data_IF_806604702877
#
_entry.id   IF_806604702877
#
_cell.length_a   1.000
_cell.length_b   1.000
_cell.length_c   1.000
_cell.angle_alpha   90.00
_cell.angle_beta   90.00
_cell.angle_gamma   90.00
#
_symmetry.space_group_name_H-M   'P 1'
#
loop_
_entity.id
_entity.type
_entity.pdbx_description
1 polymer ?
#
# COMPACT_ATOMS: atom_id res chain seq x y z
N UNK A 1 17.02 -27.33 41.61
CA UNK A 1 18.38 -27.30 39.81
C UNK A 1 17.69 -26.50 38.69
N UNK A 2 16.50 -27.20 38.61
CA UNK A 2 15.83 -26.68 36.93
C UNK A 2 15.32 -24.98 36.81
N UNK A 3 15.11 -24.45 37.85
CA UNK A 3 14.76 -22.96 38.04
C UNK A 3 16.42 -22.23 37.55
N UNK A 4 17.07 -23.05 39.11
CA UNK A 4 18.62 -22.12 38.81
C UNK A 4 19.23 -22.30 37.56
N UNK A 5 19.64 -23.08 36.92
CA UNK A 5 20.42 -23.53 35.91
C UNK A 5 19.40 -23.03 34.67
N UNK A 6 18.04 -22.65 34.31
CA UNK A 6 17.05 -21.86 33.77
C UNK A 6 16.95 -20.86 33.49
N UNK A 7 17.14 -19.94 34.75
CA UNK A 7 17.17 -18.59 34.68
C UNK A 7 18.64 -18.06 34.45
N UNK A 8 19.80 -19.22 34.83
CA UNK A 8 20.97 -18.66 34.43
C UNK A 8 20.77 -18.45 32.84
N UNK A 9 20.82 -19.68 32.19
CA UNK A 9 20.32 -19.29 30.75
C UNK A 9 19.86 -18.52 30.31
N UNK A 10 18.43 -18.03 30.84
CA UNK A 10 17.83 -16.95 30.45
C UNK A 10 18.40 -15.75 30.52
N UNK A 11 19.25 -15.53 31.69
CA UNK A 11 20.02 -14.19 32.02
C UNK A 11 21.08 -14.16 30.67
N UNK A 12 21.49 -15.31 30.26
CA UNK A 12 22.85 -15.17 29.37
C UNK A 12 21.95 -14.95 28.09
N UNK A 13 21.03 -15.73 27.46
CA UNK A 13 20.51 -15.26 26.64
C UNK A 13 20.06 -13.31 26.35
N UNK A 14 19.87 -13.13 27.20
CA UNK A 14 19.20 -11.87 27.58
C UNK A 14 20.28 -11.03 27.22
N UNK A 15 21.89 -11.23 27.87
CA UNK A 15 22.49 -10.52 27.96
C UNK A 15 23.47 -10.52 26.33
N UNK A 16 23.51 -11.45 25.62
CA UNK A 16 24.15 -12.00 24.02
C UNK A 16 22.59 -11.02 23.75
N UNK A 17 21.56 -11.49 23.65
CA UNK A 17 20.48 -10.65 22.85
C UNK A 17 20.78 -8.71 23.09
N UNK A 18 21.43 -8.35 24.03
CA UNK A 18 21.45 -7.03 24.57
C UNK A 18 22.87 -6.34 23.54
N UNK A 19 23.79 -7.34 23.71
CA UNK A 19 25.41 -7.24 22.98
C UNK A 19 24.83 -6.96 21.51
N UNK A 20 23.88 -7.58 20.72
CA UNK A 20 23.52 -7.65 19.61
C UNK A 20 22.69 -6.40 19.51
N UNK A 21 21.81 -5.84 20.07
CA UNK A 21 20.95 -4.64 20.00
C UNK A 21 21.43 -3.24 20.29
N UNK A 22 22.99 -3.48 20.90
CA UNK A 22 24.01 -2.24 21.26
C UNK A 22 24.27 -1.96 19.99
N UNK A 23 24.65 -3.07 19.38
CA UNK A 23 25.29 -2.71 17.40
C UNK A 23 24.43 -2.57 16.94
N UNK A 24 23.16 -2.21 16.86
CA UNK A 24 22.20 -2.03 16.12
C UNK A 24 21.55 -0.27 16.38
N UNK A 25 20.91 -0.26 14.82
CA UNK A 25 20.67 1.73 15.30
C UNK A 25 19.23 1.61 15.28
N UNK A 26 18.83 0.35 16.35
CA UNK A 26 17.50 0.43 16.63
C UNK A 26 17.26 1.26 18.34
N UNK A 27 16.02 2.06 18.13
CA UNK A 27 15.73 3.15 19.63
C UNK A 27 15.97 2.02 20.40
N UNK A 28 16.37 3.22 21.83
CA UNK A 28 16.44 2.19 23.27
C UNK A 28 15.46 1.88 23.56
N UNK A 29 14.15 2.57 23.38
CA UNK A 29 12.78 2.09 24.34
C UNK A 29 12.32 0.09 23.17
N UNK A 30 12.40 0.44 22.48
CA UNK A 30 12.13 -0.94 21.19
C UNK A 30 13.16 -1.56 22.18
N UNK A 31 14.28 -1.77 21.92
CA UNK A 31 15.42 -2.50 22.69
C UNK A 31 15.24 -3.22 23.81
N UNK A 32 14.68 -2.31 24.97
CA UNK A 32 14.33 -2.49 26.56
C UNK A 32 13.06 -3.41 26.34
N UNK A 33 11.91 -2.89 25.96
CA UNK A 33 11.13 -3.69 25.32
C UNK A 33 11.28 -5.12 24.49
N UNK A 34 12.37 -5.44 24.19
CA UNK A 34 12.32 -6.47 23.25
C UNK A 34 13.44 -7.38 24.45
N UNK A 35 14.19 -6.58 25.11
CA UNK A 35 15.07 -7.77 26.13
C UNK A 35 13.98 -8.13 27.06
N UNK A 36 13.10 -7.34 27.82
CA UNK A 36 12.13 -7.60 28.56
C UNK A 36 10.78 -8.87 28.02
N UNK A 37 10.95 -8.82 27.17
CA UNK A 37 10.37 -9.87 26.40
C UNK A 37 10.50 -11.24 26.27
N UNK A 38 11.98 -10.93 26.05
CA UNK A 38 12.82 -12.03 26.15
C UNK A 38 12.83 -12.63 27.33
N UNK A 39 13.38 -12.13 28.48
CA UNK A 39 13.59 -12.12 29.72
C UNK A 39 12.09 -12.93 30.03
N UNK A 40 10.86 -12.18 30.36
CA UNK A 40 9.38 -12.64 30.89
C UNK A 40 9.35 -14.27 30.13
N UNK A 41 9.63 -14.38 28.80
CA UNK A 41 9.14 -15.11 27.96
C UNK A 41 9.96 -16.53 28.87
N UNK A 42 11.23 -16.27 28.52
CA UNK A 42 12.00 -17.21 29.21
C UNK A 42 11.99 -17.71 30.43
N UNK A 43 11.35 -16.84 31.36
CA UNK A 43 11.17 -17.04 32.21
C UNK A 43 10.15 -17.97 32.79
N UNK A 44 9.19 -17.75 32.13
CA UNK A 44 7.55 -18.66 31.92
C UNK A 44 8.16 -19.64 31.21
N UNK A 45 8.69 -19.74 30.51
CA UNK A 45 9.18 -21.63 29.79
C UNK A 45 10.22 -22.18 31.05
N UNK A 46 10.86 -21.83 31.87
CA UNK A 46 11.29 -22.34 32.33
C UNK A 46 10.38 -22.95 34.05
N UNK A 47 9.53 -21.84 34.22
CA UNK A 47 8.88 -22.48 35.79
C UNK A 47 8.13 -23.34 34.82
N UNK A 48 7.41 -23.52 33.39
CA UNK A 48 6.85 -23.97 32.63
C UNK A 48 7.46 -25.82 33.18
N UNK A 49 8.94 -25.74 32.72
CA UNK A 49 9.52 -27.13 32.81
C UNK A 49 9.48 -27.39 34.26
N UNK A 50 10.11 -26.88 35.07
CA UNK A 50 10.11 -27.03 36.30
C UNK A 50 8.62 -27.66 37.42
N UNK A 51 7.60 -27.07 36.82
CA UNK A 51 6.16 -27.22 37.07
C UNK A 51 5.74 -28.78 36.55
N UNK A 52 6.63 -29.29 35.51
CA UNK A 52 6.24 -30.80 34.87
C UNK A 52 6.97 -31.56 35.62
N UNK A 53 8.35 -31.33 36.12
CA UNK A 53 9.04 -32.24 36.71
C UNK A 53 8.14 -32.34 38.28
N UNK A 54 7.30 -32.07 39.01
CA UNK A 54 6.78 -31.55 39.92
C UNK A 54 5.24 -32.49 39.98
N UNK A 55 5.00 -33.36 38.72
CA UNK A 55 3.98 -34.10 38.35
C UNK A 55 2.62 -32.88 37.82
N UNK A 56 2.46 -31.87 37.54
CA UNK A 56 1.75 -31.53 36.40
C UNK A 56 2.06 -32.13 35.24
N UNK A 57 0.68 -32.58 34.57
CA UNK A 57 0.80 -32.67 33.28
C UNK A 57 0.88 -32.13 31.89
N UNK A 58 2.05 -32.50 31.24
CA UNK A 58 2.62 -31.44 30.57
C UNK A 58 1.39 -31.11 29.22
N UNK A 59 0.11 -31.65 29.08
CA UNK A 59 -1.08 -31.57 28.26
C UNK A 59 -1.29 -30.71 28.67
N UNK A 60 -1.75 -30.04 30.45
CA UNK A 60 -2.52 -28.83 30.91
C UNK A 60 -1.60 -28.13 30.68
N UNK A 61 -0.25 -27.93 30.57
CA UNK A 61 0.50 -26.94 30.45
C UNK A 61 0.71 -26.20 28.86
N UNK A 62 0.21 -26.74 28.29
CA UNK A 62 0.25 -27.10 26.61
C UNK A 62 -0.92 -26.51 26.37
N UNK A 63 -2.23 -26.82 27.35
CA UNK A 63 -3.59 -26.42 26.77
C UNK A 63 -3.39 -24.95 27.14
N UNK A 64 -2.67 -24.77 28.34
CA UNK A 64 -2.60 -23.05 28.78
C UNK A 64 -2.09 -22.12 27.76
N UNK A 65 -0.73 -22.47 27.79
CA UNK A 65 -0.02 -21.66 26.61
C UNK A 65 -0.36 -21.72 25.00
N UNK A 66 -1.26 -22.87 24.39
CA UNK A 66 -2.32 -22.85 23.02
C UNK A 66 -3.17 -21.95 23.52
N UNK A 67 -3.87 -21.66 24.61
CA UNK A 67 -4.86 -20.84 24.48
C UNK A 67 -4.05 -19.18 24.92
N UNK A 68 -3.44 -19.27 25.76
CA UNK A 68 -2.69 -17.78 25.87
C UNK A 68 -2.35 -17.56 24.19
N UNK A 69 -2.07 -18.56 23.62
CA UNK A 69 -0.71 -17.85 22.38
C UNK A 69 -2.55 -18.11 21.39
N UNK A 70 -3.10 -18.61 21.60
CA UNK A 70 -4.25 -18.04 20.58
C UNK A 70 -4.87 -16.97 20.91
N UNK A 71 -4.92 -16.09 22.18
CA UNK A 71 -5.24 -14.91 22.26
C UNK A 71 -4.59 -13.96 21.92
N UNK A 72 -3.61 -14.09 22.34
CA UNK A 72 -2.12 -13.02 21.48
C UNK A 72 -2.55 -13.29 20.22
N UNK A 73 -2.37 -14.16 19.75
CA UNK A 73 -2.22 -14.47 18.27
C UNK A 73 -3.60 -13.48 17.50
N UNK A 74 -4.89 -13.46 18.17
CA UNK A 74 -5.44 -12.38 17.72
C UNK A 74 -5.80 -11.41 17.71
N UNK A 75 -5.11 -10.80 19.22
CA UNK A 75 -5.12 -9.58 19.16
C UNK A 75 -3.46 -9.15 18.41
N UNK A 76 -2.97 -10.11 18.04
CA UNK A 76 -1.46 -9.48 16.77
C UNK A 76 -2.10 -9.33 15.60
N UNK A 77 -3.42 -10.20 15.00
CA UNK A 77 -3.60 -10.26 13.78
C UNK A 77 -3.58 -9.20 13.00
N UNK A 78 -3.94 -8.04 13.15
CA UNK A 78 -3.59 -6.94 12.51
C UNK A 78 -2.61 -6.43 12.49
N UNK A 79 -1.37 -6.59 13.15
CA UNK A 79 -0.50 -6.15 12.92
C UNK A 79 0.21 -7.39 12.23
N UNK A 80 0.64 -8.68 12.51
CA UNK A 80 0.73 -9.36 11.31
C UNK A 80 0.37 -9.15 10.10
N UNK A 81 -0.93 -9.11 9.80
CA UNK A 81 -1.62 -9.29 8.65
C UNK A 81 -0.81 -8.50 7.33
N UNK A 82 -0.52 -6.80 8.30
CA UNK A 82 0.54 -5.40 7.77
C UNK A 82 1.75 -6.28 7.69
N UNK A 83 2.50 -6.92 8.15
CA UNK A 83 3.79 -7.32 8.03
C UNK A 83 3.61 -8.22 6.65
N UNK A 84 2.77 -9.38 7.02
CA UNK A 84 2.67 -9.96 6.09
C UNK A 84 2.42 -9.55 4.60
N UNK A 85 1.41 -8.87 4.34
CA UNK A 85 1.23 -6.90 3.27
C UNK A 85 2.09 -7.10 2.88
N UNK A 86 3.24 -6.04 3.91
CA UNK A 86 4.29 -5.68 3.36
C UNK A 86 5.08 -6.85 2.56
N UNK A 87 5.52 -7.48 3.41
CA UNK A 87 6.24 -8.91 2.32
C UNK A 87 5.78 -9.27 1.03
N UNK A 88 4.66 -9.24 0.95
CA UNK A 88 3.89 -9.22 -0.10
C UNK A 88 3.93 -8.08 -1.67
N UNK A 89 3.64 -7.28 -1.39
CA UNK A 89 3.95 -5.92 -1.90
C UNK A 89 5.32 -5.65 -2.46
N UNK A 90 6.57 -6.48 -1.43
CA UNK A 90 7.68 -6.21 -1.94
C UNK A 90 8.00 -7.55 -3.05
N UNK A 91 7.60 -8.55 -2.89
CA UNK A 91 8.01 -9.29 -3.50
C UNK A 91 7.14 -9.56 -4.95
N UNK A 92 5.99 -9.27 -4.65
CA UNK A 92 5.29 -9.17 -5.89
C UNK A 92 5.55 -7.91 -6.99
N UNK A 93 5.56 -6.84 -6.08
CA UNK A 93 5.67 -5.48 -6.63
C UNK A 93 4.53 -4.89 -7.51
N UNK A 94 3.14 -5.03 -7.31
CA UNK A 94 2.27 -4.31 -7.87
C UNK A 94 2.29 -3.09 -8.52
N UNK A 95 2.85 -2.51 -7.60
CA UNK A 95 3.65 -0.56 -7.56
C UNK A 95 5.13 -0.78 -7.05
N UNK A 96 5.40 0.05 -7.33
CA UNK A 96 6.67 0.40 -6.98
C UNK A 96 7.31 1.95 -6.30
N UNK A 97 8.38 2.44 -5.95
CA UNK A 97 8.20 3.51 -5.01
C UNK A 97 8.37 4.70 -6.53
N UNK A 98 7.65 5.89 -6.97
CA UNK A 98 7.78 6.63 -7.99
C UNK A 98 6.39 6.16 -8.52
N UNK A 99 5.56 5.37 -8.08
CA UNK A 99 4.21 4.92 -9.04
C UNK A 99 3.02 6.16 -8.23
N UNK A 100 2.33 6.44 -9.77
CA UNK A 100 1.08 7.15 -8.92
C UNK A 100 0.22 6.15 -8.64
N UNK A 101 -0.54 5.58 -7.04
CA UNK A 101 -1.56 4.54 -7.11
C UNK A 101 -3.05 5.63 -6.44
N UNK A 102 -4.15 4.51 -6.55
CA UNK A 102 -5.04 4.98 -6.09
C UNK A 102 -5.64 3.22 -5.53
N UNK A 103 -5.72 3.61 -4.06
CA UNK A 103 -6.35 2.35 -3.69
C UNK A 103 -8.21 2.38 -3.77
N UNK A 104 -8.90 1.00 -3.99
CA UNK A 104 -10.01 1.46 -4.41
C UNK A 104 -10.75 1.00 -3.43
N UNK A 105 -10.43 0.88 -2.16
CA UNK A 105 -12.00 0.78 -0.85
C UNK A 105 -11.63 2.21 -0.19
N UNK A 106 -10.76 2.92 -0.39
CA UNK A 106 -11.39 4.23 0.18
C UNK A 106 -10.47 5.67 -0.42
N UNK A 107 -9.95 5.18 -1.82
CA UNK A 107 -10.00 6.20 -2.70
C UNK A 107 -8.69 7.15 -2.10
N UNK A 108 -8.11 6.93 -1.37
CA UNK A 108 -6.92 7.56 -1.25
C UNK A 108 -6.00 7.18 -1.80
N UNK A 109 -5.40 8.57 -2.99
CA UNK A 109 -4.41 8.36 -3.77
C UNK A 109 -3.06 9.25 -3.73
N UNK A 110 -2.21 8.84 -4.64
CA UNK A 110 -0.89 9.39 -4.02
C UNK A 110 0.65 9.04 -4.76
N UNK A 111 1.68 9.72 -4.40
CA UNK A 111 2.63 8.97 -4.84
C UNK A 111 3.16 8.11 -4.12
N UNK A 112 3.64 6.91 -4.63
CA UNK A 112 4.24 6.19 -3.40
C UNK A 112 6.01 6.24 -3.14
N UNK A 113 5.87 7.06 -2.14
CA UNK A 113 7.26 7.74 -1.22
C UNK A 113 8.09 6.38 -0.88
N UNK A 114 7.40 5.52 0.24
CA UNK A 114 8.38 4.24 0.50
C UNK A 114 7.26 3.44 1.01
N UNK A 115 7.97 1.80 0.81
CA UNK A 115 6.74 0.87 1.26
C UNK A 115 8.18 0.49 2.52
N UNK A 116 7.06 0.41 3.97
CA UNK A 116 7.89 0.27 5.35
C UNK A 116 7.30 -1.32 5.45
N UNK A 117 7.74 -1.63 6.23
CA UNK A 117 6.99 -3.15 7.07
C UNK A 117 5.83 -3.35 6.84
N UNK A 118 5.06 -2.41 7.91
CA UNK A 118 3.42 -2.03 8.50
C UNK A 118 2.69 -1.51 7.28
N UNK A 119 3.52 -0.57 6.77
CA UNK A 119 2.89 0.64 6.29
C UNK A 119 3.52 0.98 5.25
N UNK A 120 2.73 1.15 4.16
CA UNK A 120 2.86 2.04 2.89
C UNK A 120 2.71 3.77 2.94
N UNK A 121 3.63 4.84 2.24
CA UNK A 121 3.71 6.21 2.63
C UNK A 121 3.25 6.26 1.29
N UNK A 122 2.16 7.27 0.65
CA UNK A 122 1.62 7.76 -0.26
C UNK A 122 2.66 9.56 -0.13
N UNK A 123 2.61 10.20 -1.06
CA UNK A 123 2.65 11.73 -1.05
C UNK A 123 1.53 12.30 -2.23
N UNK A 124 0.44 12.71 -1.28
CA UNK A 124 -0.63 13.26 -2.04
C UNK A 124 -0.27 14.76 -3.25
N UNK A 125 -1.27 15.09 -4.38
CA UNK A 125 -0.44 16.11 -5.37
C UNK A 125 -0.33 17.12 -4.80
N UNK A 126 -0.91 17.41 -3.54
CA UNK A 126 -1.15 18.95 -2.66
C UNK A 126 0.11 18.49 -1.18
N UNK A 127 0.65 17.55 -1.50
CA UNK A 127 1.64 17.07 -0.49
C UNK A 127 1.64 16.91 0.79
N UNK A 128 0.38 16.12 1.19
CA UNK A 128 0.20 16.06 2.05
C UNK A 128 0.61 13.67 2.24
N UNK A 129 1.17 13.59 3.04
CA UNK A 129 1.95 12.19 3.67
C UNK A 129 0.41 11.14 4.03
N UNK A 130 0.46 10.74 3.40
CA UNK A 130 -1.04 9.52 3.55
C UNK A 130 0.04 8.16 3.55
N UNK A 131 -0.37 7.52 5.36
CA UNK A 131 -0.16 6.22 5.61
C UNK A 131 -1.24 5.00 5.56
N UNK A 132 -0.95 4.00 4.40
CA UNK A 132 -1.66 3.01 4.29
C UNK A 132 -1.40 1.67 4.82
N UNK A 133 -1.88 1.14 5.83
CA UNK A 133 -1.47 -0.43 6.30
C UNK A 133 -1.35 -0.81 4.90
N UNK A 134 -0.26 -1.96 5.44
CA UNK A 134 0.42 -2.56 3.85
C UNK A 134 -0.94 -3.81 4.00
N UNK A 135 -1.51 -4.54 4.68
CA UNK A 135 -2.58 -5.46 5.06
C UNK A 135 -3.89 -4.90 4.03
N UNK A 136 -4.42 -3.91 3.89
CA UNK A 136 -5.16 -2.95 3.61
C UNK A 136 -4.75 -3.48 1.71
N UNK A 137 -3.69 -2.85 1.47
CA UNK A 137 -3.01 -2.58 -0.13
C UNK A 137 -2.97 -4.09 -0.73
N UNK A 138 -2.38 -5.00 0.50
CA UNK A 138 -2.20 -6.46 -0.10
C UNK A 138 -3.48 -6.80 -0.43
N UNK A 139 -4.55 -6.54 0.24
CA UNK A 139 -6.20 -6.98 0.02
C UNK A 139 -7.29 -6.56 -1.30
N UNK A 140 -6.62 -5.23 -1.14
CA UNK A 140 -7.32 -4.02 -1.99
C UNK A 140 -7.30 -3.94 -3.41
N UNK A 141 -8.13 -3.71 -4.52
CA UNK A 141 -7.85 -3.21 -5.83
C UNK A 141 -6.85 -2.02 -6.02
N UNK A 142 -6.25 -2.11 -6.68
CA UNK A 142 -5.04 -1.08 -6.78
C UNK A 142 -4.74 -0.28 -8.20
N UNK A 143 -5.04 0.56 -8.04
CA UNK A 143 -5.01 0.51 -9.67
C UNK A 143 -3.99 1.52 -9.82
N UNK A 144 -3.03 1.36 -10.43
CA UNK A 144 -1.51 2.09 -11.11
C UNK A 144 -1.46 2.73 -12.21
N UNK A 145 -2.00 4.18 -11.76
CA UNK A 145 -1.84 4.94 -12.89
C UNK A 145 -0.58 5.41 -13.57
N UNK A 146 0.20 5.21 -13.26
CA UNK A 146 1.62 5.26 -14.15
C UNK A 146 2.42 3.78 -14.02
N UNK A 147 1.88 3.16 -14.48
CA UNK A 147 2.80 1.79 -14.83
C UNK A 147 2.18 1.41 -16.02
N UNK A 148 1.70 2.12 -16.87
CA UNK A 148 1.71 2.49 -18.40
C UNK A 148 2.56 3.59 -18.92
N UNK A 149 3.46 3.42 -19.56
CA UNK A 149 3.97 4.70 -20.38
C UNK A 149 3.09 5.80 -21.31
N UNK A 150 1.70 5.04 -21.48
CA UNK A 150 0.64 5.99 -22.34
C UNK A 150 -0.46 5.84 -21.57
N UNK A 151 -1.17 7.13 -21.75
CA UNK A 151 -2.28 6.89 -21.06
C UNK A 151 -3.61 8.10 -22.24
N UNK A 152 -4.66 7.33 -22.12
CA UNK A 152 -5.71 8.08 -22.96
C UNK A 152 -6.26 9.07 -22.20
N UNK A 153 -6.32 10.09 -22.57
CA UNK A 153 -7.19 11.59 -22.18
C UNK A 153 -8.55 11.44 -22.83
N UNK A 154 -9.42 11.55 -21.74
CA UNK A 154 -11.02 11.46 -22.41
C UNK A 154 -11.16 12.55 -21.73
N UNK A 155 -12.00 13.33 -22.80
CA UNK A 155 -12.76 14.84 -22.67
C UNK A 155 -14.06 15.05 -23.33
N UNK A 156 -14.84 15.48 -22.84
CA UNK A 156 -16.28 15.61 -23.10
C UNK A 156 -16.37 17.41 -23.52
N UNK A 157 -17.02 17.59 -24.56
CA UNK A 157 -17.38 19.43 -25.10
C UNK A 157 -19.05 19.28 -25.65
N UNK A 158 -19.90 20.21 -24.17
CA UNK A 158 -21.41 20.31 -24.78
C UNK A 158 -21.50 21.05 -26.38
N UNK A 159 -21.92 20.50 -26.92
CA UNK A 159 -22.63 21.66 -28.21
C UNK A 159 -23.90 22.13 -28.59
N UNK A 160 -24.32 23.23 -28.59
CA UNK A 160 -25.96 23.26 -29.09
C UNK A 160 -26.57 22.66 -29.75
N UNK A 161 -27.91 22.17 -29.48
CA UNK A 161 -28.14 21.60 -31.04
C UNK A 161 -28.86 21.82 -32.30
N UNK A 162 -28.52 23.35 -32.21
CA UNK A 162 -28.32 24.08 -33.65
C UNK A 162 -27.08 23.77 -34.25
N UNK A 163 -26.02 23.39 -33.43
CA UNK A 163 -24.57 23.78 -34.31
C UNK A 163 -24.57 21.79 -35.10
N UNK A 164 -23.69 22.23 -36.44
CA UNK A 164 -23.72 20.97 -37.55
C UNK A 164 -22.27 20.09 -36.69
N UNK A 165 -22.41 18.93 -36.09
CA UNK A 165 -21.89 18.18 -35.85
C UNK A 165 -20.34 17.85 -36.46
N UNK A 166 -20.65 17.90 -37.91
CA UNK A 166 -19.67 17.52 -38.89
C UNK A 166 -18.62 18.67 -38.85
N UNK A 167 -19.13 20.10 -38.80
CA UNK A 167 -17.61 21.18 -38.47
C UNK A 167 -17.83 20.52 -37.36
N UNK A 168 -17.96 20.70 -36.11
CA UNK A 168 -17.72 20.38 -34.83
C UNK A 168 -16.90 19.51 -34.52
N UNK A 169 -17.01 18.17 -35.33
CA UNK A 169 -15.83 17.21 -35.71
C UNK A 169 -14.39 17.81 -36.30
N UNK A 170 -14.63 18.42 -37.45
CA UNK A 170 -13.73 19.15 -38.02
C UNK A 170 -12.36 19.85 -37.32
N UNK A 171 -13.20 20.91 -36.11
CA UNK A 171 -12.44 21.77 -35.36
C UNK A 171 -12.05 21.08 -34.24
N UNK A 172 -12.67 20.20 -34.05
CA UNK A 172 -11.93 19.01 -32.49
C UNK A 172 -10.89 18.68 -33.06
N UNK A 173 -10.97 18.17 -34.59
CA UNK A 173 -9.99 16.94 -35.04
C UNK A 173 -8.72 17.78 -35.40
N UNK A 174 -8.73 19.06 -35.87
CA UNK A 174 -7.52 20.15 -36.40
C UNK A 174 -7.04 20.84 -34.93
N UNK A 175 -7.50 20.50 -33.44
CA UNK A 175 -7.21 21.32 -32.28
C UNK A 175 -6.49 19.73 -31.95
N UNK A 176 -6.38 19.16 -31.85
CA UNK A 176 -5.97 17.60 -31.46
C UNK A 176 -4.86 17.26 -32.32
N UNK A 177 -5.30 17.57 -33.58
CA UNK A 177 -4.09 17.41 -34.60
C UNK A 177 -2.62 17.84 -34.05
N UNK A 178 -2.93 19.41 -33.53
CA UNK A 178 -1.80 20.34 -32.83
C UNK A 178 -1.49 20.26 -31.52
N UNK A 179 -1.74 19.43 -30.91
CA UNK A 179 -1.40 18.77 -29.26
C UNK A 179 0.33 18.13 -29.16
N UNK A 180 1.03 19.31 -29.10
CA UNK A 180 2.23 18.63 -29.23
C UNK A 180 2.68 17.32 -28.19
N UNK A 181 1.68 16.90 -27.03
CA UNK A 181 1.87 15.68 -26.18
C UNK A 181 1.37 14.66 -27.33
N UNK A 182 0.44 14.70 -28.16
CA UNK A 182 -0.27 13.73 -28.65
C UNK A 182 0.56 12.65 -29.19
N UNK A 183 0.35 11.20 -29.38
CA UNK A 183 1.11 9.98 -29.71
C UNK A 183 0.51 10.16 -30.82
N UNK A 184 0.85 10.01 -31.84
CA UNK A 184 0.68 10.13 -33.86
C UNK A 184 0.09 9.09 -34.04
N UNK A 185 0.92 7.92 -33.64
CA UNK A 185 0.55 6.30 -33.86
C UNK A 185 -1.03 5.99 -33.21
N UNK A 186 -1.44 6.79 -32.34
CA UNK A 186 -2.83 6.36 -31.58
C UNK A 186 -3.52 7.03 -32.19
N UNK A 187 -4.73 6.22 -32.18
CA UNK A 187 -5.96 7.25 -32.88
C UNK A 187 -6.90 7.54 -32.24
N UNK A 188 -6.79 9.41 -33.14
CA UNK A 188 -7.75 9.83 -32.01
C UNK A 188 -9.38 9.57 -32.52
N UNK A 189 -10.03 9.58 -31.42
CA UNK A 189 -11.43 9.19 -31.26
C UNK A 189 -12.61 10.53 -31.11
N UNK A 190 -13.80 11.09 -32.26
CA UNK A 190 -14.12 12.16 -31.82
C UNK A 190 -16.28 11.72 -32.20
N UNK A 191 -16.30 11.84 -30.89
CA UNK A 191 -18.06 11.01 -30.93
C UNK A 191 -18.99 11.67 -30.04
N UNK A 192 -20.71 11.14 -30.92
CA UNK A 192 -21.37 11.80 -30.14
C UNK A 192 -21.29 10.80 -28.51
N UNK A 193 -21.00 11.23 -27.75
CA UNK A 193 -21.47 10.53 -26.08
C UNK A 193 -22.25 10.28 -25.75
N UNK A 194 -23.52 11.44 -25.99
CA UNK A 194 -24.68 10.81 -24.99
C UNK A 194 -25.68 12.81 -25.64
N UNK A 195 -27.10 12.21 -25.89
CA UNK A 195 -28.13 13.65 -26.14
C UNK A 195 -28.37 14.32 -24.51
N UNK A 196 -28.40 15.33 -23.96
CA UNK A 196 -28.18 15.90 -23.02
C UNK A 196 -29.95 16.87 -22.66
N UNK A 197 -30.28 17.07 -21.47
CA UNK A 197 -31.38 17.74 -21.81
C UNK A 197 -31.50 19.21 -22.45
N UNK A 198 -30.19 20.37 -22.40
CA UNK A 198 -29.67 21.14 -23.20
C UNK A 198 -28.46 20.96 -24.55
N UNK A 199 -28.34 20.11 -24.32
CA UNK A 199 -26.71 20.24 -25.17
C UNK A 199 -26.31 18.97 -25.72
N UNK A 200 -25.78 18.50 -26.95
CA UNK A 200 -25.16 17.57 -27.24
C UNK A 200 -23.60 17.10 -26.60
N UNK A 201 -23.09 16.13 -25.92
CA UNK A 201 -22.12 15.79 -25.64
C UNK A 201 -21.47 15.28 -26.44
N UNK A 202 -20.17 16.03 -27.13
CA UNK A 202 -19.27 15.39 -27.72
C UNK A 202 -18.25 14.27 -27.27
N UNK A 203 -17.70 13.39 -27.22
CA UNK A 203 -16.30 12.90 -26.41
C UNK A 203 -15.57 13.20 -27.25
N UNK A 204 -13.94 13.12 -26.80
CA UNK A 204 -13.12 12.79 -27.61
C UNK A 204 -12.08 11.65 -26.86
N UNK A 205 -11.31 11.32 -27.47
CA UNK A 205 -9.82 10.08 -26.95
C UNK A 205 -9.33 10.52 -27.64
N UNK A 206 -7.93 10.50 -27.10
CA UNK A 206 -6.74 10.49 -27.40
C UNK A 206 -5.78 10.37 -26.51
N UNK A 207 -4.35 9.97 -27.10
CA UNK A 207 -3.43 9.41 -26.62
C UNK A 207 -2.09 10.39 -26.14
N UNK A 208 -1.49 10.50 -24.89
CA UNK A 208 -0.31 11.12 -24.65
C UNK A 208 0.62 10.31 -23.78
N UNK A 209 1.77 10.66 -23.38
CA UNK A 209 2.71 9.71 -22.27
C UNK A 209 1.90 10.33 -21.14
N UNK A 210 2.21 9.20 -20.20
CA UNK A 210 1.81 9.14 -18.70
C UNK A 210 1.78 10.61 -17.95
N UNK A 211 3.31 11.26 -18.56
CA UNK A 211 3.89 12.46 -17.87
C UNK A 211 3.48 13.38 -18.36
N UNK A 212 2.82 13.78 -19.68
CA UNK A 212 2.06 14.78 -20.24
C UNK A 212 0.89 14.64 -19.93
N UNK A 213 0.00 13.91 -19.13
CA UNK A 213 -1.18 13.51 -19.27
C UNK A 213 -1.78 15.04 -18.92
N UNK A 214 -1.50 15.45 -17.37
CA UNK A 214 -2.47 16.50 -17.21
C UNK A 214 -2.03 17.46 -17.71
N UNK A 215 -0.94 18.31 -18.41
CA UNK A 215 -0.67 19.04 -19.00
C UNK A 215 -1.31 19.37 -20.38
N UNK A 216 -1.35 18.07 -21.27
CA UNK A 216 -2.11 17.70 -22.34
C UNK A 216 -3.56 18.72 -22.00
N UNK A 217 -4.18 17.85 -21.22
CA UNK A 217 -5.53 17.70 -20.68
C UNK A 217 -5.69 18.92 -20.90
N UNK A 218 -5.22 20.03 -19.19
CA UNK A 218 -5.37 21.47 -19.48
C UNK A 218 -5.22 22.41 -20.79
N UNK A 219 -4.23 22.14 -21.68
CA UNK A 219 -3.90 22.92 -22.82
C UNK A 219 -5.17 22.50 -23.99
N UNK A 220 -5.59 21.36 -24.08
CA UNK A 220 -6.71 20.73 -24.68
C UNK A 220 -8.21 21.57 -24.64
N UNK A 221 -8.54 21.97 -23.21
CA UNK A 221 -9.94 22.26 -22.58
C UNK A 221 -9.31 24.20 -22.84
N UNK A 222 -8.23 24.70 -22.59
CA UNK A 222 -8.35 26.06 -23.02
C UNK A 222 -8.57 26.26 -24.41
#
# INVERSE_FOLDING_TARGET
>A
LILFIGFKIVSYVVKMAHKIFERSIMDTTLQTFLLSFIKIGGKVLVIFMAVTKIGVAASSIVALLGSAGLALGLSLQGSLSNIAGGVILLLLKPFQVGDYIIEGNSGKEGTVQAIGIMYTKLLSVDNKAIMIPNGNLSNASITNVTYQEKRRVDLNVGIEYSEDIKKVRKVLNALIEKEPARITDEPVKIYVNEFQASSIDIGIRYWVKTEDYWESRWRVLE
#
